data_IF_103350525085
#
_entry.id   IF_103350525085
#
_cell.length_a   1.000
_cell.length_b   1.000
_cell.length_c   1.000
_cell.angle_alpha   90.00
_cell.angle_beta   90.00
_cell.angle_gamma   90.00
#
_symmetry.space_group_name_H-M   'P 1'
#
loop_
_entity.id
_entity.type
_entity.pdbx_description
1 polymer ?
#
# COMPACT_ATOMS: atom_id res chain seq x y z
N UNK A 1 14.34 11.44 -29.88
CA UNK A 1 14.32 11.22 -28.39
C UNK A 1 13.62 12.16 -27.80
N UNK A 2 13.65 13.44 -27.55
CA UNK A 2 12.06 13.86 -26.89
C UNK A 2 10.80 13.46 -27.34
N UNK A 3 10.24 13.00 -27.64
CA UNK A 3 8.89 12.10 -28.12
C UNK A 3 9.04 10.85 -27.05
N UNK A 4 10.46 9.88 -27.82
CA UNK A 4 10.26 8.69 -26.43
C UNK A 4 10.49 8.99 -25.20
N UNK A 5 10.66 10.09 -24.87
CA UNK A 5 11.39 10.37 -23.58
C UNK A 5 10.18 10.43 -23.00
N UNK A 6 9.22 11.41 -23.58
CA UNK A 6 8.33 11.63 -22.73
C UNK A 6 7.03 10.62 -22.52
N UNK A 7 7.02 9.66 -24.03
CA UNK A 7 6.61 8.67 -23.93
C UNK A 7 6.42 7.32 -22.63
N UNK A 8 7.95 7.01 -22.19
CA UNK A 8 8.62 6.65 -21.17
C UNK A 8 8.30 6.50 -19.81
N UNK A 9 8.05 8.92 -19.71
CA UNK A 9 7.72 9.09 -18.67
C UNK A 9 6.39 9.11 -18.16
N UNK A 10 5.19 8.93 -19.71
CA UNK A 10 4.03 9.01 -19.19
C UNK A 10 3.43 7.70 -18.55
N UNK A 11 4.31 6.72 -19.23
CA UNK A 11 4.07 4.94 -18.73
C UNK A 11 4.42 4.79 -17.08
N UNK A 12 5.87 5.41 -17.03
CA UNK A 12 5.71 5.46 -15.48
C UNK A 12 5.08 6.10 -14.64
N UNK A 13 4.85 7.50 -14.80
CA UNK A 13 3.27 7.94 -14.19
C UNK A 13 2.42 6.71 -13.63
N UNK A 14 2.16 6.41 -14.77
CA UNK A 14 0.66 5.30 -14.90
C UNK A 14 0.91 4.16 -14.02
N UNK A 15 2.25 3.38 -14.39
CA UNK A 15 2.64 2.27 -13.42
C UNK A 15 2.35 2.91 -11.83
N UNK A 16 2.99 4.18 -11.92
CA UNK A 16 3.03 4.51 -10.36
C UNK A 16 1.82 4.88 -9.54
N UNK A 17 0.57 5.22 -10.37
CA UNK A 17 -0.32 5.48 -10.02
C UNK A 17 -1.04 4.45 -9.49
N UNK A 18 -1.02 3.76 -10.55
CA UNK A 18 -1.79 1.98 -10.29
C UNK A 18 -0.92 1.45 -8.22
N UNK A 19 0.31 1.44 -8.94
CA UNK A 19 0.67 1.45 -7.35
C UNK A 19 0.44 1.77 -5.73
N UNK A 20 0.84 3.03 -6.12
CA UNK A 20 -0.59 4.10 -5.34
C UNK A 20 -1.79 4.07 -4.81
N UNK A 21 -2.27 3.44 -5.62
CA UNK A 21 -3.87 3.14 -5.98
C UNK A 21 -3.96 2.11 -4.87
N UNK A 22 -3.16 0.79 -5.39
CA UNK A 22 -3.22 -0.28 -3.95
C UNK A 22 -2.98 0.06 -2.66
N UNK A 23 -1.79 0.95 -2.71
CA UNK A 23 -1.46 1.33 -1.29
C UNK A 23 -2.76 2.29 -0.62
N UNK A 24 -3.56 2.54 -1.31
CA UNK A 24 -4.71 3.09 -0.41
C UNK A 24 -5.64 2.27 -0.23
N UNK A 25 -5.88 1.56 -0.87
CA UNK A 25 -6.84 -0.40 -0.62
C UNK A 25 -5.85 -0.54 0.31
N UNK A 26 -5.10 -0.51 0.59
CA UNK A 26 -4.54 -1.48 1.45
C UNK A 26 -4.50 -0.57 2.70
N UNK A 27 -4.41 0.49 2.90
CA UNK A 27 -4.78 1.24 3.97
C UNK A 27 -6.52 1.25 4.22
N UNK A 28 -7.24 0.91 3.56
CA UNK A 28 -8.65 0.85 4.15
C UNK A 28 -8.62 -0.06 4.84
N UNK A 29 -8.21 -1.38 4.42
CA UNK A 29 -8.13 -2.51 5.60
C UNK A 29 -7.06 -2.79 6.60
N UNK A 30 -6.17 -1.84 6.90
CA UNK A 30 -4.79 -2.36 7.96
C UNK A 30 -5.83 -1.12 9.07
N UNK A 31 -5.24 -1.64 10.63
CA UNK A 31 -5.68 -1.36 11.65
C UNK A 31 -4.82 0.44 11.51
N UNK A 32 -5.58 1.33 11.51
CA UNK A 32 -5.12 2.43 12.33
C UNK A 32 -5.07 2.75 13.55
N UNK A 33 -3.95 3.36 13.90
CA UNK A 33 -3.60 3.24 15.48
C UNK A 33 -4.12 4.64 16.17
N UNK A 34 -5.56 5.13 15.87
CA UNK A 34 -6.24 6.17 16.16
C UNK A 34 -6.09 7.74 16.02
N UNK A 35 -4.97 7.73 14.92
CA UNK A 35 -4.51 9.35 14.16
C UNK A 35 -5.18 9.31 12.90
N UNK A 36 -5.93 10.03 12.94
CA UNK A 36 -6.28 10.14 11.56
C UNK A 36 -5.43 10.39 10.38
N UNK A 37 -3.94 9.94 10.69
CA UNK A 37 -2.44 10.05 10.26
C UNK A 37 -2.63 8.99 9.27
N UNK A 38 -2.44 9.19 7.88
CA UNK A 38 -1.94 8.46 6.64
C UNK A 38 -1.08 7.54 7.00
N UNK A 39 -0.57 6.27 6.78
CA UNK A 39 0.61 5.54 6.80
C UNK A 39 1.26 5.50 5.93
N UNK A 40 2.83 5.53 6.07
CA UNK A 40 3.73 5.86 5.34
C UNK A 40 3.57 4.51 4.26
N UNK A 41 4.21 4.25 3.30
CA UNK A 41 4.08 3.03 2.29
C UNK A 41 4.88 2.26 3.30
N UNK A 42 5.97 2.11 3.84
CA UNK A 42 6.72 1.12 4.99
C UNK A 42 5.67 0.64 5.94
N UNK A 43 5.49 1.64 6.79
CA UNK A 43 4.56 1.32 7.82
C UNK A 43 3.10 0.49 7.37
N UNK A 44 2.83 0.66 6.33
CA UNK A 44 1.56 0.27 5.38
C UNK A 44 1.38 -1.11 5.34
N UNK A 45 3.04 -1.38 4.75
CA UNK A 45 3.45 -2.89 4.73
C UNK A 45 3.41 -3.44 5.82
N UNK A 46 4.15 -3.28 6.92
CA UNK A 46 4.44 -3.69 8.27
C UNK A 46 3.46 -3.93 8.85
N UNK A 47 2.53 -3.07 8.66
CA UNK A 47 1.16 -3.12 9.43
C UNK A 47 0.11 -4.24 8.96
N UNK A 48 0.35 -4.49 7.49
CA UNK A 48 -0.36 -5.50 6.82
C UNK A 48 0.14 -6.76 7.03
N UNK A 49 1.60 -6.86 7.04
CA UNK A 49 1.98 -8.01 7.96
C UNK A 49 1.75 -8.40 8.89
N UNK A 50 1.71 -7.41 10.71
CA UNK A 50 1.77 -8.00 11.48
C UNK A 50 0.37 -8.29 11.50
N UNK A 51 -0.59 -7.58 11.01
CA UNK A 51 -2.19 -7.68 11.26
C UNK A 51 -2.99 -8.92 10.26
N UNK A 52 -2.00 -9.51 9.65
CA UNK A 52 -2.08 -11.17 8.85
C UNK A 52 -1.99 -12.26 9.92
N UNK A 53 -0.60 -11.65 10.60
CA UNK A 53 -0.03 -12.96 11.80
C UNK A 53 -1.10 -13.11 13.12
N UNK A 54 -1.38 -11.54 12.91
CA UNK A 54 -2.63 -11.48 14.09
C UNK A 54 -3.84 -12.08 13.92
N UNK A 55 -4.92 -12.27 12.70
CA UNK A 55 -5.86 -12.74 12.64
C UNK A 55 -5.28 -14.40 12.25
N UNK A 56 -4.42 -14.50 11.80
CA UNK A 56 -4.36 -16.07 11.80
C UNK A 56 -3.93 -16.51 13.15
N UNK A 57 -3.44 -16.29 13.91
CA UNK A 57 -3.29 -16.36 15.75
C UNK A 57 -4.36 -16.36 16.08
N UNK A 58 -5.11 -15.30 16.10
CA UNK A 58 -6.55 -15.33 16.18
C UNK A 58 -7.04 -16.75 15.87
N UNK A 59 -7.45 -16.99 14.77
CA UNK A 59 -8.57 -18.11 13.87
C UNK A 59 -7.81 -19.28 14.23
N UNK A 60 -6.38 -19.80 14.47
CA UNK A 60 -5.51 -21.11 15.50
C UNK A 60 -5.87 -21.24 16.59
N UNK A 61 -6.07 -20.40 17.52
CA UNK A 61 -6.51 -20.34 18.85
C UNK A 61 -8.23 -20.41 19.38
N UNK A 62 -8.81 -20.22 18.07
CA UNK A 62 -10.52 -20.19 18.39
C UNK A 62 -10.68 -21.86 18.03
#
# INVERSE_FOLDING_TARGET
MKKRRTAANARERRRMNSLNDAFEKLREVVPSLGSDRKLSKFETLQMAQTYINALHELVKHH
#
